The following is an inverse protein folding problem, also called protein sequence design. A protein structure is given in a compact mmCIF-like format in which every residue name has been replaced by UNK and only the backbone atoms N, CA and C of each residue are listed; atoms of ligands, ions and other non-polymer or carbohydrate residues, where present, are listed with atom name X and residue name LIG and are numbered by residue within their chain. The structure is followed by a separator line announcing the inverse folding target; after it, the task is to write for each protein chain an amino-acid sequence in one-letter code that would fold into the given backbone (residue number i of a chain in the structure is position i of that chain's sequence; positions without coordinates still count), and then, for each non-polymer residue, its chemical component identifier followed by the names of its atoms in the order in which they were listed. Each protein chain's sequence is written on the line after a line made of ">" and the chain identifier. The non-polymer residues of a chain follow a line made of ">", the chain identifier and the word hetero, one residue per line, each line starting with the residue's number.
data_IF_651524244283
#
_entry.id   IF_651524244283
#
_cell.length_a   1.000
_cell.length_b   1.000
_cell.length_c   1.000
_cell.angle_alpha   90.00
_cell.angle_beta   90.00
_cell.angle_gamma   90.00
#
_symmetry.space_group_name_H-M   'P 1'
#
loop_
_entity.id
_entity.type
_entity.pdbx_description
1 polymer ?
#
# COMPACT_ATOMS: atom_id res chain seq x y z
N UNK A 1 -41.32 -16.68 -32.89
CA UNK A 1 -42.75 -15.52 -33.32
C UNK A 1 -43.95 -15.91 -32.39
N UNK A 2 -44.62 -15.53 -31.76
CA UNK A 2 -44.13 -13.88 -31.15
C UNK A 2 -45.58 -13.85 -30.03
N UNK A 3 -44.99 -14.05 -28.95
CA UNK A 3 -46.36 -13.85 -27.91
C UNK A 3 -45.39 -12.49 -27.09
N UNK A 4 -46.72 -11.09 -27.75
CA UNK A 4 -45.97 -9.66 -27.34
C UNK A 4 -47.21 -9.39 -26.32
N UNK A 5 -46.80 -8.77 -25.10
CA UNK A 5 -47.71 -7.48 -24.41
C UNK A 5 -48.84 -7.75 -24.02
N UNK A 6 -48.46 -8.67 -22.67
CA UNK A 6 -49.79 -7.88 -21.47
C UNK A 6 -49.54 -6.42 -21.47
N UNK A 7 -51.24 -6.07 -21.31
CA UNK A 7 -50.97 -4.77 -20.93
C UNK A 7 -50.94 -4.63 -19.28
N UNK A 8 -50.39 -4.13 -18.61
CA UNK A 8 -50.28 -4.11 -17.01
C UNK A 8 -51.23 -2.60 -17.19
N UNK A 9 -52.35 -2.43 -17.01
CA UNK A 9 -53.10 -1.16 -16.70
C UNK A 9 -52.92 -0.59 -15.22
N UNK A 10 -51.47 -0.09 -14.69
CA UNK A 10 -51.39 0.94 -13.42
C UNK A 10 -52.78 1.31 -13.41
N UNK A 11 -53.20 1.43 -11.89
CA UNK A 11 -54.39 1.61 -11.24
C UNK A 11 -54.39 3.59 -11.09
N UNK A 12 -55.49 4.04 -11.12
CA UNK A 12 -55.23 5.77 -11.18
C UNK A 12 -54.53 6.05 -9.89
N UNK A 13 -54.64 5.09 -8.92
CA UNK A 13 -54.41 5.58 -7.27
C UNK A 13 -52.49 5.23 -7.56
N UNK A 14 -51.74 4.65 -8.13
CA UNK A 14 -50.62 3.96 -8.11
C UNK A 14 -49.97 4.94 -9.09
N UNK A 15 -50.79 5.58 -10.29
CA UNK A 15 -50.47 6.87 -10.75
C UNK A 15 -49.91 8.00 -10.03
N UNK A 16 -50.96 7.98 -9.13
CA UNK A 16 -50.68 9.34 -8.26
C UNK A 16 -49.91 8.95 -7.66
N UNK A 17 -49.51 8.11 -6.18
CA UNK A 17 -48.43 7.55 -5.55
C UNK A 17 -47.23 8.25 -6.48
N UNK A 18 -46.88 7.29 -7.33
CA UNK A 18 -45.55 8.25 -8.32
C UNK A 18 -45.41 9.01 -9.03
N UNK A 19 -46.94 9.84 -9.13
CA UNK A 19 -46.77 11.11 -9.30
C UNK A 19 -46.22 12.10 -7.95
N UNK A 20 -46.88 12.08 -7.08
CA UNK A 20 -46.55 12.52 -5.74
C UNK A 20 -44.64 12.07 -5.25
N UNK A 21 -44.33 10.70 -5.30
CA UNK A 21 -43.50 10.15 -5.32
C UNK A 21 -41.93 11.16 -6.27
N UNK A 22 -42.08 11.30 -7.68
CA UNK A 22 -41.46 12.41 -8.51
C UNK A 22 -41.45 13.58 -8.12
N UNK A 23 -42.81 14.13 -7.23
CA UNK A 23 -42.76 15.96 -7.00
C UNK A 23 -41.73 15.97 -5.90
N UNK A 24 -41.92 14.91 -4.73
CA UNK A 24 -41.63 14.98 -3.55
C UNK A 24 -39.73 14.84 -3.69
N UNK A 25 -38.98 13.59 -4.53
CA UNK A 25 -37.77 14.02 -4.72
C UNK A 25 -37.45 14.64 -5.76
N UNK A 26 -37.65 15.31 -6.52
CA UNK A 26 -37.61 16.53 -7.03
C UNK A 26 -37.87 17.73 -5.86
N UNK A 27 -38.08 17.89 -5.30
CA UNK A 27 -37.92 19.23 -3.91
C UNK A 27 -37.36 18.90 -3.36
N UNK A 28 -36.91 17.53 -2.74
CA UNK A 28 -35.90 17.23 -2.04
C UNK A 28 -34.26 17.15 -2.54
N UNK A 29 -34.52 16.98 -3.79
CA UNK A 29 -32.80 17.36 -4.64
C UNK A 29 -32.89 18.85 -5.06
N UNK A 30 -33.54 19.44 -5.44
CA UNK A 30 -33.78 21.19 -5.36
C UNK A 30 -33.43 21.59 -3.63
N UNK A 31 -33.74 21.19 -3.17
CA UNK A 31 -33.49 22.03 -1.46
C UNK A 31 -32.47 21.27 -1.09
N UNK A 32 -31.65 20.33 -1.67
CA UNK A 32 -30.35 20.21 -1.23
C UNK A 32 -29.04 20.54 -2.42
N UNK A 33 -29.49 20.53 -3.57
CA UNK A 33 -28.62 21.63 -4.32
C UNK A 33 -28.85 23.28 -4.02
N UNK A 34 -29.59 23.30 -3.42
CA UNK A 34 -30.06 25.26 -2.48
C UNK A 34 -29.21 25.00 -1.12
N UNK A 35 -28.76 23.68 -0.53
CA UNK A 35 -28.32 24.16 0.67
C UNK A 35 -26.63 24.06 0.15
N UNK A 36 -26.24 23.10 -0.67
CA UNK A 36 -24.88 23.02 -1.42
C UNK A 36 -24.52 24.16 -2.02
N UNK A 37 -24.99 24.79 -2.75
CA UNK A 37 -24.86 26.14 -3.35
C UNK A 37 -24.96 27.32 -2.07
N UNK A 38 -25.17 27.05 -1.16
CA UNK A 38 -25.69 28.49 -0.15
C UNK A 38 -24.00 27.85 0.87
N UNK A 39 -23.63 26.90 0.58
CA UNK A 39 -22.56 26.39 2.05
C UNK A 39 -21.09 26.45 0.93
N UNK A 40 -21.24 25.68 0.02
CA UNK A 40 -19.75 25.75 -1.12
C UNK A 40 -20.15 26.41 -2.65
N UNK A 41 -20.24 27.84 -2.07
CA UNK A 41 -19.67 28.22 -3.56
C UNK A 41 -18.80 28.12 -4.95
N UNK A 42 -19.27 28.05 -5.82
CA UNK A 42 -17.91 27.44 -6.52
C UNK A 42 -17.42 28.65 -6.77
N UNK A 43 -15.82 28.42 -6.60
CA UNK A 43 -14.70 29.61 -7.27
C UNK A 43 -14.33 29.83 -8.55
N UNK A 44 -14.12 30.80 -8.60
CA UNK A 44 -14.54 31.35 -9.99
C UNK A 44 -12.79 31.43 -10.29
N UNK A 45 -12.57 30.16 -11.27
CA UNK A 45 -10.96 29.99 -12.06
C UNK A 45 -10.54 31.34 -12.46
N UNK A 46 -9.91 32.56 -12.55
CA UNK A 46 -9.34 33.29 -13.23
C UNK A 46 -8.43 32.82 -14.33
N UNK A 47 -8.96 32.73 -15.68
CA UNK A 47 -7.96 32.66 -17.18
C UNK A 47 -7.08 33.37 -17.18
N UNK A 48 -5.88 33.01 -17.13
CA UNK A 48 -4.77 33.48 -17.27
C UNK A 48 -4.29 33.11 -18.70
N UNK A 49 -4.14 34.50 -19.69
CA UNK A 49 -3.50 34.27 -21.09
C UNK A 49 -2.36 33.72 -21.18
N UNK A 50 -1.84 33.26 -22.45
CA UNK A 50 -0.78 32.90 -22.64
C UNK A 50 -0.54 34.54 -23.51
N UNK A 51 1.14 34.53 -23.48
CA UNK A 51 1.90 34.96 -25.14
C UNK A 51 3.27 33.94 -25.55
N UNK A 52 3.17 33.47 -26.58
CA UNK A 52 3.60 33.06 -27.68
C UNK A 52 5.75 33.74 -28.05
N UNK A 53 6.26 32.60 -27.96
CA UNK A 53 7.38 32.44 -29.04
C UNK A 53 8.69 33.95 -28.98
N UNK A 54 10.16 33.53 -28.74
CA UNK A 54 10.73 32.95 -29.96
C UNK A 54 11.98 32.44 -29.05
N UNK A 55 12.84 31.96 -29.94
CA UNK A 55 14.03 31.30 -29.60
C UNK A 55 15.65 31.70 -29.53
N UNK A 56 16.47 31.46 -28.73
CA UNK A 56 18.09 31.02 -29.30
C UNK A 56 18.67 30.00 -28.78
N UNK A 57 19.32 29.53 -29.32
CA UNK A 57 20.50 28.11 -28.96
C UNK A 57 21.68 28.55 -27.94
N UNK A 58 22.51 27.91 -27.40
CA UNK A 58 23.85 28.43 -26.61
C UNK A 58 24.03 27.48 -25.47
N UNK A 59 24.77 26.48 -25.19
CA UNK A 59 25.64 25.60 -24.71
C UNK A 59 26.01 25.82 -23.32
N UNK A 60 26.09 25.42 -22.23
CA UNK A 60 27.06 25.03 -21.22
C UNK A 60 26.62 24.56 -20.05
N UNK A 61 26.96 23.84 -19.54
CA UNK A 61 26.94 23.46 -17.67
C UNK A 61 28.19 24.06 -16.90
N UNK A 62 27.88 24.58 -15.98
CA UNK A 62 27.27 23.92 -14.62
C UNK A 62 26.93 24.21 -13.22
N UNK A 63 26.48 23.15 -12.29
CA UNK A 63 26.16 22.97 -10.87
C UNK A 63 25.13 24.40 -10.15
N UNK A 64 24.87 23.52 -9.44
CA UNK A 64 24.03 23.64 -7.90
C UNK A 64 23.88 24.96 -7.36
N UNK A 65 22.03 25.29 -7.24
CA UNK A 65 22.06 26.17 -6.53
C UNK A 65 20.10 25.67 -6.42
N UNK A 66 19.57 24.95 -5.00
CA UNK A 66 18.45 24.93 -4.18
C UNK A 66 17.70 26.17 -4.33
N UNK A 67 16.57 25.75 -5.18
CA UNK A 67 15.59 26.78 -4.95
C UNK A 67 14.39 25.61 -4.85
N UNK A 68 13.77 25.69 -3.76
CA UNK A 68 12.40 25.26 -3.55
C UNK A 68 11.17 25.83 -4.24
N UNK A 69 10.23 25.15 -4.54
CA UNK A 69 9.04 25.68 -5.64
C UNK A 69 8.02 25.11 -4.11
N UNK A 70 7.06 26.10 -4.01
CA UNK A 70 6.19 26.22 -3.12
C UNK A 70 4.97 25.63 -3.85
N UNK A 71 4.44 24.40 -3.29
CA UNK A 71 2.97 24.30 -3.75
C UNK A 71 2.68 22.75 -4.43
N UNK A 72 3.09 21.82 -3.81
CA UNK A 72 2.61 20.34 -3.95
C UNK A 72 1.28 19.80 -2.25
N UNK A 73 0.49 19.67 -2.68
CA UNK A 73 -0.12 19.33 -1.05
C UNK A 73 0.47 18.02 -0.89
N UNK A 74 1.09 17.52 0.16
CA UNK A 74 1.77 16.26 0.23
C UNK A 74 0.90 15.71 1.44
N UNK A 75 -0.18 14.54 0.65
CA UNK A 75 -1.03 13.67 1.27
C UNK A 75 -0.41 12.19 1.27
N UNK A 76 0.41 12.29 0.86
CA UNK A 76 1.37 11.23 1.52
C UNK A 76 1.90 11.47 2.84
N UNK A 77 2.07 10.39 3.79
CA UNK A 77 2.65 10.52 5.06
C UNK A 77 3.77 10.76 5.05
N UNK A 78 4.34 11.74 5.59
CA UNK A 78 6.43 11.76 5.63
C UNK A 78 6.37 10.69 6.77
N UNK A 79 7.50 9.84 6.70
CA UNK A 79 7.88 8.80 7.89
C UNK A 79 7.80 9.74 9.09
N UNK A 80 7.61 9.28 10.44
CA UNK A 80 8.41 10.14 11.76
C UNK A 80 9.39 9.72 11.37
N UNK A 81 10.39 11.01 11.84
CA UNK A 81 12.04 10.79 11.93
C UNK A 81 12.08 9.96 13.55
N UNK A 82 12.33 9.00 13.02
CA UNK A 82 13.42 7.70 14.02
C UNK A 82 14.14 8.88 15.00
N UNK A 83 13.38 9.72 16.17
CA UNK A 83 15.17 9.84 17.20
C UNK A 83 15.11 8.19 17.65
N UNK A 84 16.92 8.68 16.84
CA UNK A 84 17.77 7.76 17.92
C UNK A 84 17.68 7.51 19.14
N UNK A 85 17.09 6.35 19.43
CA UNK A 85 16.70 6.04 20.97
C UNK A 85 18.34 5.64 21.29
N UNK A 86 18.85 6.61 22.53
CA UNK A 86 20.33 6.95 23.08
C UNK A 86 20.72 5.49 22.93
N UNK A 87 22.28 5.70 22.26
CA UNK A 87 23.12 4.45 22.28
C UNK A 87 23.47 4.71 23.93
N UNK A 88 22.73 3.09 24.77
CA UNK A 88 23.18 2.00 25.83
C UNK A 88 24.00 1.02 24.68
N UNK A 89 25.18 1.16 25.27
CA UNK A 89 26.10 -0.11 25.07
C UNK A 89 25.77 -1.38 25.64
N UNK A 90 25.61 -2.57 24.96
CA UNK A 90 25.63 -3.85 25.81
C UNK A 90 24.13 -3.78 26.57
N UNK A 91 23.15 -3.35 26.05
CA UNK A 91 21.62 -3.62 26.04
C UNK A 91 21.34 -4.76 24.79
N UNK A 92 21.22 -6.37 25.65
CA UNK A 92 20.17 -6.68 24.88
C UNK A 92 18.79 -6.74 24.95
N UNK A 93 18.39 -6.52 23.77
CA UNK A 93 16.84 -5.96 23.09
C UNK A 93 16.15 -7.17 24.35
N UNK A 94 15.21 -7.30 24.79
CA UNK A 94 14.98 -8.46 25.59
C UNK A 94 13.81 -9.19 24.39
N UNK A 95 13.91 -10.59 23.71
CA UNK A 95 12.74 -11.33 23.08
C UNK A 95 11.41 -11.61 23.18
N UNK A 96 10.35 -10.99 22.92
CA UNK A 96 9.17 -11.82 23.40
C UNK A 96 8.98 -12.95 23.63
N UNK A 97 8.26 -13.58 24.48
CA UNK A 97 8.33 -14.61 24.81
C UNK A 97 7.14 -15.51 24.07
N UNK A 98 5.75 -14.78 23.54
CA UNK A 98 4.77 -15.16 22.50
C UNK A 98 4.58 -14.60 21.71
N UNK A 99 4.17 -15.30 20.74
CA UNK A 99 3.41 -14.65 18.81
C UNK A 99 1.86 -13.65 19.71
N UNK A 100 1.82 -12.31 19.39
CA UNK A 100 0.78 -11.75 19.62
C UNK A 100 0.20 -10.83 18.36
N UNK A 101 -1.09 -10.51 18.37
CA UNK A 101 -1.59 -9.74 17.19
C UNK A 101 -1.72 -8.39 18.16
N UNK A 102 -1.42 -7.02 17.11
CA UNK A 102 -1.58 -5.63 17.49
C UNK A 102 -2.47 -5.19 16.35
N UNK A 103 -3.80 -3.74 16.79
CA UNK A 103 -4.41 -3.42 15.67
C UNK A 103 -4.02 -1.89 16.13
N UNK A 104 -3.95 -1.35 14.70
CA UNK A 104 -4.11 -0.15 14.08
C UNK A 104 -5.04 0.19 13.73
N UNK A 105 -5.99 0.92 13.91
CA UNK A 105 -7.25 1.69 13.59
C UNK A 105 -7.54 2.79 13.08
N UNK A 106 -8.06 3.05 12.13
CA UNK A 106 -8.65 4.81 11.20
C UNK A 106 -9.98 4.63 11.26
N UNK A 107 -10.15 5.95 11.23
CA UNK A 107 -11.88 5.92 10.10
C UNK A 107 -11.90 5.15 9.30
N UNK A 108 -11.08 4.63 8.27
CA UNK A 108 -11.45 4.09 7.16
C UNK A 108 -10.61 2.83 6.92
N UNK A 109 -9.72 2.74 7.70
CA UNK A 109 -9.03 0.79 7.67
C UNK A 109 -8.60 0.28 9.17
N UNK A 110 -9.00 -0.77 9.63
CA UNK A 110 -8.03 -1.51 10.87
C UNK A 110 -7.53 -2.71 10.00
N UNK A 111 -6.35 -2.35 10.44
CA UNK A 111 -4.42 -3.39 10.06
C UNK A 111 -4.47 -4.08 11.61
N UNK A 112 -4.77 -5.58 11.06
CA UNK A 112 -4.17 -6.39 12.38
C UNK A 112 -2.68 -7.05 11.43
N UNK A 113 -1.68 -6.60 12.91
CA UNK A 113 -0.23 -7.15 12.65
C UNK A 113 0.01 -8.06 13.65
N UNK A 114 0.70 -9.29 13.61
CA UNK A 114 1.76 -9.71 14.12
C UNK A 114 3.07 -9.57 14.37
N UNK A 115 3.60 -9.86 15.61
CA UNK A 115 5.20 -9.87 16.40
C UNK A 115 5.73 -10.50 15.13
N UNK A 116 5.24 -11.79 14.80
CA UNK A 116 6.03 -12.62 14.12
C UNK A 116 6.50 -11.87 13.06
N UNK A 117 7.60 -11.49 12.65
CA UNK A 117 8.68 -10.86 11.46
C UNK A 117 8.02 -9.81 11.39
N UNK A 118 6.83 -9.04 12.41
CA UNK A 118 6.09 -7.73 12.32
C UNK A 118 5.32 -7.71 11.05
N UNK A 119 4.33 -8.46 10.84
CA UNK A 119 3.81 -8.98 9.27
C UNK A 119 2.39 -8.58 9.39
N UNK A 120 1.79 -7.95 8.38
CA UNK A 120 0.31 -7.34 8.41
C UNK A 120 -0.65 -8.80 8.16
N UNK A 121 -1.08 -8.96 8.77
CA UNK A 121 -2.02 -10.82 8.67
C UNK A 121 -3.33 -9.73 8.09
N UNK A 122 -3.67 -8.74 8.67
CA UNK A 122 -5.30 -8.64 7.48
C UNK A 122 -5.32 -6.92 7.68
N UNK A 123 -6.07 -6.49 6.48
CA UNK A 123 -5.92 -5.05 6.92
C UNK A 123 -8.05 -4.92 6.03
N UNK A 124 -8.49 -4.66 6.73
CA UNK A 124 -9.98 -4.13 6.92
C UNK A 124 -10.46 -2.93 6.10
N UNK A 125 -11.05 -2.27 5.32
CA UNK A 125 -11.70 -1.61 4.92
C UNK A 125 -13.35 -1.10 5.33
N UNK A 126 -12.98 -0.46 6.35
CA UNK A 126 -14.19 -0.20 7.04
C UNK A 126 -14.85 0.54 6.37
N UNK A 127 -15.17 0.85 5.76
CA UNK A 127 -16.47 2.25 4.57
C UNK A 127 -17.12 0.90 3.48
N UNK A 128 -16.50 -0.08 3.28
CA UNK A 128 -16.96 -0.92 2.46
C UNK A 128 -17.13 -2.29 2.38
N UNK A 129 -18.61 -2.43 2.79
CA UNK A 129 -19.25 -3.61 3.87
C UNK A 129 -18.49 -4.93 2.67
N UNK A 130 -18.91 -6.05 3.82
CA UNK A 130 -18.69 -7.20 3.19
C UNK A 130 -19.19 -8.30 4.33
N UNK A 131 -20.46 -8.92 3.68
CA UNK A 131 -21.32 -9.57 4.60
C UNK A 131 -21.09 -11.32 4.95
N UNK A 132 -19.72 -11.65 4.47
CA UNK A 132 -19.58 -12.46 4.59
C UNK A 132 -18.35 -12.44 5.63
N UNK A 133 -17.88 -11.44 6.19
CA UNK A 133 -16.42 -11.40 6.93
C UNK A 133 -17.08 -10.56 8.57
N UNK A 134 -17.33 -11.56 8.96
CA UNK A 134 -17.40 -10.56 10.51
C UNK A 134 -17.04 -9.89 11.38
N UNK A 135 -15.78 -8.81 10.62
CA UNK A 135 -15.30 -7.45 10.71
C UNK A 135 -16.09 -6.45 9.92
N UNK A 136 -17.26 -6.94 8.95
CA UNK A 136 -17.83 -5.82 8.21
C UNK A 136 -17.98 -5.45 7.22
N UNK A 137 -15.89 -5.38 6.78
CA UNK A 137 -15.58 -4.69 5.35
C UNK A 137 -14.92 -5.99 5.01
N UNK A 138 -14.30 -5.07 3.36
CA UNK A 138 -13.12 -6.23 2.76
C UNK A 138 -12.47 -6.09 3.35
N UNK A 139 -11.39 -7.45 3.47
CA UNK A 139 -10.19 -7.72 3.59
C UNK A 139 -9.32 -7.72 2.84
N UNK A 140 -8.12 -6.80 2.45
CA UNK A 140 -7.49 -6.69 1.12
C UNK A 140 -6.04 -7.76 1.62
N UNK A 141 -5.75 -8.05 2.86
CA UNK A 141 -4.84 -9.47 2.79
C UNK A 141 -5.51 -10.66 2.91
N UNK A 142 -5.55 -11.28 2.18
CA UNK A 142 -6.46 -12.57 1.93
C UNK A 142 -5.35 -13.94 2.28
N UNK A 143 -5.28 -14.48 3.62
CA UNK A 143 -4.96 -15.58 3.55
C UNK A 143 -5.41 -16.79 2.47
N UNK A 144 -4.44 -17.88 2.34
CA UNK A 144 -4.12 -18.99 1.22
C UNK A 144 -4.10 -19.53 2.41
N UNK A 145 -4.00 -21.17 1.78
CA UNK A 145 -3.82 -22.64 2.55
C UNK A 145 -2.44 -22.73 3.79
N UNK A 146 -1.74 -21.51 2.62
CA UNK A 146 -0.10 -21.72 4.06
C UNK A 146 -0.35 -20.42 4.27
N UNK A 147 -1.67 -19.72 4.59
CA UNK A 147 -1.51 -18.45 5.52
C UNK A 147 -1.50 -17.01 4.63
N UNK A 148 -1.16 -15.77 4.78
CA UNK A 148 -1.08 -14.32 4.47
C UNK A 148 0.49 -14.48 4.76
N UNK A 149 0.77 -13.51 3.29
CA UNK A 149 2.15 -12.50 3.50
C UNK A 149 1.86 -11.07 3.36
N UNK A 150 1.60 -10.58 4.41
CA UNK A 150 1.15 -8.88 4.20
C UNK A 150 2.46 -8.25 4.71
N UNK A 151 3.10 -7.65 3.36
CA UNK A 151 4.27 -6.44 4.08
C UNK A 151 5.11 -7.47 4.57
N UNK A 152 5.48 -9.11 4.59
CA UNK A 152 6.42 -9.32 5.09
C UNK A 152 8.11 -9.25 4.51
N UNK A 153 9.35 -9.73 5.59
CA UNK A 153 10.35 -9.31 5.43
C UNK A 153 11.22 -10.40 5.01
N UNK A 154 11.47 -10.82 3.66
CA UNK A 154 12.94 -11.99 3.44
C UNK A 154 14.37 -11.41 3.59
N UNK A 155 15.40 -12.10 4.48
CA UNK A 155 16.50 -11.41 3.73
C UNK A 155 17.07 -12.31 2.76
N UNK A 156 17.73 -11.75 1.94
CA UNK A 156 18.03 -11.95 0.22
C UNK A 156 17.11 -12.18 -0.89
N UNK A 157 16.82 -12.72 -1.54
CA UNK A 157 16.18 -12.71 -2.40
C UNK A 157 15.13 -13.61 -2.99
N UNK A 158 15.46 -14.95 -1.92
CA UNK A 158 14.29 -15.89 -2.10
C UNK A 158 13.21 -15.21 -0.79
N UNK A 159 12.05 -15.68 -1.36
CA UNK A 159 10.69 -15.66 -0.41
C UNK A 159 10.77 -16.52 0.49
N UNK A 160 11.14 -16.07 1.71
CA UNK A 160 11.09 -17.01 3.11
C UNK A 160 11.31 -16.30 4.31
N UNK A 161 10.09 -15.58 4.15
CA UNK A 161 9.71 -14.77 5.61
C UNK A 161 9.89 -15.02 6.78
N UNK A 162 10.80 -14.14 7.41
CA UNK A 162 11.43 -13.74 8.84
C UNK A 162 10.07 -13.92 9.62
N UNK A 163 10.13 -15.22 10.47
CA UNK A 163 9.14 -15.10 11.67
C UNK A 163 9.19 -15.11 13.13
N UNK A 164 10.79 -14.33 13.44
CA UNK A 164 11.06 -14.16 14.64
C UNK A 164 10.56 -13.78 15.17
N UNK A 165 10.19 -13.23 17.00
CA UNK A 165 9.20 -12.87 17.60
C UNK A 165 10.18 -11.00 17.38
N UNK A 166 9.32 -10.24 17.10
CA UNK A 166 9.75 -8.51 17.39
C UNK A 166 9.34 -8.25 18.29
N UNK A 167 10.12 -7.00 18.93
CA UNK A 167 9.43 -6.02 20.38
C UNK A 167 8.25 -5.33 19.31
N UNK A 168 7.33 -4.77 20.02
CA UNK A 168 6.07 -4.14 19.70
C UNK A 168 5.88 -2.81 20.27
N UNK A 169 5.85 -2.09 19.72
CA UNK A 169 5.47 -0.38 20.29
C UNK A 169 4.39 0.29 19.57
N UNK A 170 3.42 0.63 20.21
CA UNK A 170 2.91 1.80 19.40
C UNK A 170 3.70 3.27 19.92
N UNK A 171 3.67 4.22 19.05
CA UNK A 171 3.97 5.44 18.86
C UNK A 171 3.05 6.25 18.55
N UNK A 172 3.43 7.70 19.84
CA UNK A 172 2.08 8.64 19.95
C UNK A 172 0.87 7.76 20.67
N UNK A 173 0.43 8.59 21.32
CA UNK A 173 -0.57 9.10 21.74
C UNK A 173 -1.90 8.31 21.12
N UNK A 174 -2.22 8.55 20.29
CA UNK A 174 -3.59 7.82 18.92
C UNK A 174 -3.44 6.55 18.37
N UNK A 175 -2.02 5.72 18.64
CA UNK A 175 -1.89 4.84 17.74
C UNK A 175 -1.70 4.01 16.77
N UNK A 176 -1.81 5.30 16.13
CA UNK A 176 -1.70 5.13 14.38
C UNK A 176 -0.25 4.96 13.75
N UNK A 177 0.25 5.06 14.80
CA UNK A 177 1.90 4.33 14.01
C UNK A 177 2.26 2.86 15.20
N UNK A 178 2.93 2.35 14.94
CA UNK A 178 3.47 0.85 15.18
C UNK A 178 4.80 0.65 15.02
N UNK A 179 5.66 0.61 15.56
CA UNK A 179 7.13 -0.07 15.57
C UNK A 179 7.34 -1.91 16.18
N UNK A 180 7.57 -2.11 14.89
CA UNK A 180 8.39 -3.85 15.09
C UNK A 180 10.13 -3.33 15.60
N UNK A 181 10.71 -3.95 16.49
CA UNK A 181 11.82 -4.20 16.20
C UNK A 181 12.83 -5.72 16.75
N UNK A 182 14.10 -6.19 16.18
CA UNK A 182 14.74 -7.22 16.77
C UNK A 182 15.84 -7.11 16.11
N UNK A 183 16.59 -7.56 17.09
CA UNK A 183 18.39 -7.66 17.03
C UNK A 183 18.62 -9.01 15.66
N UNK A 184 19.69 -8.82 14.60
CA UNK A 184 19.68 -9.84 13.83
C UNK A 184 21.37 -9.93 13.42
N UNK A 185 21.76 -10.66 12.59
CA UNK A 185 23.37 -11.03 12.86
C UNK A 185 23.26 -10.46 11.35
N UNK A 186 25.12 -9.78 11.01
CA UNK A 186 25.42 -9.58 9.37
C UNK A 186 26.55 -9.41 9.79
N UNK A 187 27.57 -9.85 8.66
CA UNK A 187 29.12 -9.99 8.37
C UNK A 187 29.37 -8.58 8.37
N UNK A 188 30.58 -8.65 9.17
CA UNK A 188 31.19 -6.89 8.75
C UNK A 188 31.75 -7.18 7.57
N UNK A 189 31.60 -5.46 7.33
CA UNK A 189 32.26 -5.54 5.75
C UNK A 189 33.70 -5.46 5.89
N UNK A 190 34.01 -6.56 4.82
CA UNK A 190 35.56 -7.22 4.56
C UNK A 190 35.75 -8.23 5.69
N UNK A 191 35.29 -8.65 6.57
CA UNK A 191 34.98 -10.05 7.58
C UNK A 191 34.24 -10.98 7.44
N UNK A 192 34.17 -11.94 7.64
CA UNK A 192 33.18 -12.78 7.88
C UNK A 192 33.14 -13.22 9.15
N UNK A 193 33.62 -12.27 10.38
CA UNK A 193 32.84 -11.89 11.32
C UNK A 193 31.70 -11.37 11.69
N UNK A 194 30.39 -12.55 12.43
CA UNK A 194 29.15 -11.74 12.44
C UNK A 194 29.13 -10.46 13.70
N UNK A 195 28.53 -9.76 13.32
CA UNK A 195 27.98 -8.39 14.28
C UNK A 195 26.59 -8.19 14.29
N UNK A 196 26.28 -8.01 15.61
CA UNK A 196 24.68 -7.66 15.71
C UNK A 196 24.45 -6.15 14.77
N UNK A 197 23.22 -6.30 14.35
CA UNK A 197 22.57 -4.97 14.01
C UNK A 197 20.94 -5.20 14.45
N UNK A 198 20.07 -4.05 14.62
CA UNK A 198 18.86 -3.82 14.85
C UNK A 198 18.07 -3.79 13.20
N UNK A 199 17.24 -4.85 13.18
CA UNK A 199 15.89 -4.23 11.91
C UNK A 199 14.78 -3.35 12.94
N UNK A 200 14.46 -2.36 12.20
CA UNK A 200 13.22 -1.56 12.76
C UNK A 200 12.40 -1.36 11.47
N UNK A 201 10.68 -2.19 11.43
CA UNK A 201 10.16 -1.56 10.37
C UNK A 201 8.96 -1.02 11.24
N UNK A 202 8.58 0.29 11.00
CA UNK A 202 7.73 1.26 11.08
C UNK A 202 6.30 1.40 10.65
N UNK A 203 5.29 0.90 11.34
CA UNK A 203 4.01 1.21 10.34
C UNK A 203 3.51 2.45 10.45
N UNK A 204 3.22 3.53 9.64
CA UNK A 204 2.39 4.96 9.90
C UNK A 204 1.22 5.18 8.89
N UNK A 205 -0.13 5.69 9.83
CA UNK A 205 -1.00 5.43 8.95
C UNK A 205 -1.77 6.77 9.66
N UNK A 206 -3.14 7.69 8.56
CA UNK A 206 -3.80 8.76 8.60
C UNK A 206 -4.72 8.47 8.61
N UNK A 207 -5.32 9.14 9.33
CA UNK A 207 -6.90 9.41 9.37
C UNK A 207 -7.57 9.66 7.68
N UNK A 208 -8.61 8.87 7.48
CA UNK A 208 -9.31 9.25 6.29
C UNK A 208 -8.31 8.89 5.05
N UNK A 209 -7.23 7.68 4.94
CA UNK A 209 -6.31 7.84 4.09
C UNK A 209 -6.48 6.19 4.00
N UNK A 210 -6.32 5.74 3.09
CA UNK A 210 -5.78 4.41 2.46
C UNK A 210 -4.42 3.61 2.10
N UNK A 211 -3.81 5.43 2.00
CA UNK A 211 -2.16 4.83 1.82
C UNK A 211 -1.62 5.09 3.33
N UNK A 212 -0.73 4.20 3.57
CA UNK A 212 0.42 3.89 4.66
C UNK A 212 2.05 4.45 4.40
N UNK A 213 2.63 4.78 5.24
CA UNK A 213 3.71 4.25 5.59
C UNK A 213 4.38 3.31 6.09
N UNK A 214 5.40 2.74 5.08
CA UNK A 214 6.66 1.71 6.17
C UNK A 214 7.85 1.78 6.16
N UNK A 215 8.28 2.30 6.94
CA UNK A 215 9.53 2.70 7.24
C UNK A 215 10.62 1.31 7.62
N UNK A 216 11.77 1.06 6.92
CA UNK A 216 12.46 -0.28 7.63
C UNK A 216 13.74 0.10 7.48
N UNK A 217 14.42 -0.08 9.14
CA UNK A 217 15.54 0.53 9.38
C UNK A 217 16.40 -0.30 9.49
N UNK A 218 17.71 -0.73 9.18
CA UNK A 218 18.78 -1.26 9.31
C UNK A 218 19.99 -0.61 10.10
N UNK A 219 20.48 -1.04 11.64
CA UNK A 219 21.36 0.02 11.91
C UNK A 219 22.04 -1.07 13.20
N UNK A 220 23.53 -0.76 12.81
CA UNK A 220 24.77 -1.27 13.70
C UNK A 220 25.03 -0.54 14.50
N UNK A 221 24.39 -0.94 16.23
CA UNK A 221 25.03 0.20 17.33
C UNK A 221 26.12 0.69 17.47
N UNK A 222 27.40 0.24 17.25
CA UNK A 222 28.73 0.57 17.23
C UNK A 222 28.92 1.31 16.23
N UNK A 223 28.33 1.58 14.59
CA UNK A 223 28.61 1.94 14.09
C UNK A 223 29.54 1.62 12.63
N UNK A 224 29.64 0.07 12.98
CA UNK A 224 30.48 -0.72 12.13
C UNK A 224 29.50 -0.94 11.07
N UNK A 225 30.20 -0.68 9.69
CA UNK A 225 29.80 -1.53 8.38
C UNK A 225 29.19 -2.64 8.63
N UNK A 226 28.34 -3.27 8.09
CA UNK A 226 27.74 -4.90 7.42
C UNK A 226 27.37 -4.96 6.51
N UNK A 227 27.30 -5.60 6.33
CA UNK A 227 27.04 -6.41 4.92
C UNK A 227 26.10 -6.99 4.51
N UNK A 228 24.90 -6.60 3.94
CA UNK A 228 23.36 -7.64 3.79
C UNK A 228 23.12 -7.65 1.92
N UNK A 229 22.98 -9.15 1.55
CA UNK A 229 22.99 -8.77 -0.16
C UNK A 229 24.16 -9.29 -0.65
N UNK A 230 25.21 -10.00 -0.27
CA UNK A 230 26.06 -10.71 -0.85
C UNK A 230 25.63 -10.97 -2.23
N UNK A 231 24.30 -11.68 -2.63
CA UNK A 231 24.20 -11.66 -3.93
C UNK A 231 23.45 -11.03 -4.67
N UNK A 232 23.89 -9.41 -4.51
CA UNK A 232 22.96 -8.97 -5.15
C UNK A 232 21.58 -7.84 -4.23
N UNK A 233 20.80 -8.56 -3.72
CA UNK A 233 19.68 -8.30 -2.95
C UNK A 233 19.87 -8.35 -0.95
N UNK A 234 19.86 -7.07 -0.68
CA UNK A 234 19.68 -7.41 0.81
C UNK A 234 18.47 -8.06 1.52
N UNK A 235 17.82 -7.56 1.13
CA UNK A 235 15.88 -8.06 1.43
C UNK A 235 14.93 -7.73 0.41
N UNK A 236 13.99 -8.52 0.76
CA UNK A 236 12.80 -8.17 -0.57
C UNK A 236 11.72 -7.82 0.95
N UNK A 237 10.80 -7.24 0.60
CA UNK A 237 9.17 -6.96 0.73
C UNK A 237 7.96 -7.95 0.10
N UNK A 238 7.87 -8.90 0.76
CA UNK A 238 6.63 -9.47 -0.41
C UNK A 238 4.91 -9.22 0.61
N UNK A 239 4.12 -9.14 -0.84
CA UNK A 239 2.85 -9.17 -0.46
C UNK A 239 1.98 -10.80 -1.12
N UNK A 240 1.46 -11.06 -0.38
CA UNK A 240 0.65 -12.44 -1.11
C UNK A 240 -0.13 -12.99 0.13
N UNK A 241 -0.86 -14.24 -0.53
CA UNK A 241 -0.90 -14.67 -1.23
C UNK A 241 -2.17 -14.35 -2.34
N UNK A 242 -3.25 -13.07 -1.36
CA UNK A 242 -4.41 -12.59 -2.86
C UNK A 242 -4.36 -11.52 -1.99
N UNK A 243 -5.32 -10.44 -2.78
CA UNK A 243 -5.89 -9.32 -2.07
C UNK A 243 -7.29 -9.26 -2.48
N UNK A 244 -7.72 -9.35 -1.28
CA UNK A 244 -9.37 -8.86 -1.22
C UNK A 244 -9.90 -8.03 -2.54
N UNK A 245 -11.25 -8.34 -2.55
CA UNK A 245 -12.39 -9.62 -2.00
C UNK A 245 -11.78 -10.73 -2.39
N UNK A 246 -12.74 -12.09 -2.19
CA UNK A 246 -11.92 -13.46 -1.98
C UNK A 246 -12.55 -13.36 -3.59
N UNK A 247 -11.73 -14.47 -4.28
CA UNK A 247 -12.73 -15.22 -5.78
C UNK A 247 -13.52 -16.04 -5.46
N UNK A 248 -14.00 -16.88 -4.00
CA UNK A 248 -15.03 -17.84 -3.73
C UNK A 248 -16.47 -17.34 -3.92
N UNK A 249 -16.56 -15.83 -3.69
CA UNK A 249 -17.48 -14.83 -3.16
C UNK A 249 -18.41 -14.52 -4.85
N UNK A 250 -17.40 -14.97 -6.02
CA UNK A 250 -17.90 -14.03 -7.23
C UNK A 250 -18.01 -15.16 -8.57
N UNK A 251 -19.15 -15.10 -8.78
CA UNK A 251 -19.60 -15.46 -10.49
C UNK A 251 -18.16 -16.08 -11.23
N UNK A 252 -18.26 -16.83 -12.14
CA UNK A 252 -17.19 -17.28 -12.93
C UNK A 252 -17.02 -15.60 -13.67
N UNK A 253 -15.59 -14.63 -14.17
CA UNK A 253 -15.25 -13.96 -14.56
C UNK A 253 -15.62 -12.59 -13.97
N UNK A 254 -16.49 -12.51 -12.74
CA UNK A 254 -16.74 -11.18 -11.76
C UNK A 254 -15.57 -10.45 -11.16
N UNK A 255 -14.57 -11.14 -11.31
CA UNK A 255 -13.24 -10.64 -10.35
C UNK A 255 -11.82 -11.12 -11.14
N UNK A 256 -10.99 -9.95 -11.33
CA UNK A 256 -9.67 -10.32 -11.51
C UNK A 256 -8.39 -10.12 -11.03
N UNK A 257 -7.21 -10.06 -11.28
CA UNK A 257 -5.73 -9.57 -10.64
C UNK A 257 -5.10 -9.44 -11.60
N UNK A 258 -4.89 -8.24 -11.81
CA UNK A 258 -4.10 -7.62 -13.00
C UNK A 258 -2.62 -7.05 -12.19
N UNK A 259 -1.62 -7.07 -12.52
CA UNK A 259 -0.46 -6.55 -12.67
C UNK A 259 -0.23 -5.57 -13.44
N UNK A 260 0.13 -3.66 -12.44
CA UNK A 260 0.46 -2.89 -13.47
C UNK A 260 1.86 -2.39 -12.94
N UNK A 261 2.45 -2.14 -13.48
CA UNK A 261 3.47 -1.28 -13.20
C UNK A 261 3.83 -0.11 -13.85
N UNK A 262 4.64 0.92 -13.05
CA UNK A 262 5.03 2.33 -14.16
C UNK A 262 6.07 2.10 -14.25
N UNK A 263 6.52 1.86 -15.58
CA UNK A 263 7.85 2.28 -15.89
C UNK A 263 8.11 3.43 -16.87
N UNK A 264 9.03 4.21 -16.37
CA UNK A 264 9.35 5.09 -17.52
C UNK A 264 8.66 6.11 -17.60
N UNK A 265 7.73 6.28 -16.80
CA UNK A 265 6.81 7.04 -16.90
C UNK A 265 5.55 6.99 -17.91
N UNK A 266 5.64 5.36 -17.72
CA UNK A 266 4.40 4.62 -19.12
C UNK A 266 3.43 3.36 -17.79
N UNK A 267 2.44 3.05 -17.84
CA UNK A 267 1.64 2.07 -17.06
C UNK A 267 1.62 0.82 -18.26
N UNK A 268 2.34 -0.03 -17.48
CA UNK A 268 2.85 -1.41 -18.72
C UNK A 268 1.51 -2.62 -17.58
N UNK A 269 0.86 -3.11 -18.12
CA UNK A 269 0.22 -4.42 -17.27
C UNK A 269 1.16 -5.56 -17.72
N UNK A 270 1.13 -6.43 -16.81
CA UNK A 270 1.80 -7.72 -16.76
C UNK A 270 0.94 -8.76 -16.62
N UNK A 271 1.81 -9.55 -17.36
CA UNK A 271 1.03 -11.11 -17.32
C UNK A 271 1.55 -12.16 -17.06
N UNK A 272 2.12 -12.40 -16.00
CA UNK A 272 2.59 -13.68 -15.17
C UNK A 272 2.53 -14.76 -16.01
N UNK A 273 3.31 -15.80 -16.32
CA UNK A 273 2.96 -17.40 -16.69
C UNK A 273 2.74 -18.17 -15.36
N UNK A 274 1.54 -18.95 -15.21
CA UNK A 274 1.56 -19.52 -13.87
C UNK A 274 2.46 -20.03 -13.47
N UNK A 275 2.73 -20.25 -12.55
CA UNK A 275 3.62 -20.91 -11.28
C UNK A 275 5.59 -20.60 -12.09
N UNK A 276 5.45 -19.48 -12.41
CA UNK A 276 6.63 -19.24 -13.30
C UNK A 276 6.97 -17.75 -12.30
N UNK A 277 7.89 -17.17 -11.36
CA UNK A 277 8.04 -16.07 -11.19
C UNK A 277 8.78 -14.90 -12.58
N UNK A 278 7.72 -13.69 -12.38
CA UNK A 278 8.34 -12.62 -14.07
C UNK A 278 9.10 -11.41 -13.12
N UNK A 279 10.49 -11.32 -13.49
CA UNK A 279 11.21 -9.89 -12.87
C UNK A 279 10.68 -8.76 -13.80
N UNK A 280 10.11 -7.66 -12.81
CA UNK A 280 9.81 -6.29 -13.65
C UNK A 280 11.03 -5.14 -13.50
N UNK A 281 11.29 -4.28 -14.68
CA UNK A 281 12.59 -3.59 -14.63
C UNK A 281 12.73 -2.79 -13.48
N UNK A 282 14.02 -2.76 -12.73
CA UNK A 282 14.70 -1.82 -11.90
C UNK A 282 14.00 0.20 -12.00
N UNK A 283 13.51 0.17 -13.16
CA UNK A 283 13.05 1.79 -13.82
C UNK A 283 11.63 1.94 -13.22
N UNK A 284 10.92 0.72 -12.73
CA UNK A 284 9.42 0.42 -12.58
C UNK A 284 9.54 1.73 -11.06
N UNK A 285 8.66 2.57 -10.95
CA UNK A 285 8.26 3.82 -10.03
C UNK A 285 7.56 3.29 -8.65
N UNK A 286 6.58 2.31 -9.45
CA UNK A 286 5.65 1.78 -8.59
C UNK A 286 4.94 0.76 -9.23
N UNK A 287 4.50 -0.71 -8.24
CA UNK A 287 4.19 -1.55 -8.87
C UNK A 287 2.55 -1.86 -8.09
N UNK A 288 1.92 -2.24 -9.03
CA UNK A 288 0.22 -2.51 -8.70
C UNK A 288 -0.41 -3.98 -8.58
N UNK A 289 -1.08 -4.43 -7.64
CA UNK A 289 -2.19 -5.73 -8.22
C UNK A 289 -3.81 -4.68 -8.36
N UNK A 290 -3.90 -4.60 -9.78
CA UNK A 290 -5.62 -3.90 -9.60
C UNK A 290 -6.50 -5.13 -9.43
N UNK A 291 -7.29 -4.86 -8.49
CA UNK A 291 -8.99 -5.61 -9.11
C UNK A 291 -10.09 -4.77 -9.61
N UNK A 292 -11.24 -5.89 -9.71
CA UNK A 292 -12.45 -4.89 -10.26
C UNK A 292 -12.82 -3.56 -9.76
N UNK A 293 -12.83 -3.61 -7.98
CA UNK A 293 -13.27 -2.49 -7.18
C UNK A 293 -12.27 -1.88 -6.35
N UNK A 294 -10.93 -2.81 -6.52
CA UNK A 294 -9.77 -2.15 -4.84
C UNK A 294 -8.21 -2.47 -5.73
N UNK A 295 -7.52 -1.88 -5.40
CA UNK A 295 -6.11 -2.15 -5.70
C UNK A 295 -5.47 -1.97 -4.28
N UNK A 296 -4.00 -3.07 -4.78
CA UNK A 296 -2.67 -3.04 -4.00
C UNK A 296 -1.68 -1.82 -4.85
N UNK A 297 -0.91 -1.17 -4.40
CA UNK A 297 -0.21 -0.40 -4.59
C UNK A 297 1.25 -0.25 -4.16
N UNK A 298 2.11 -0.71 -4.32
CA UNK A 298 3.55 -0.59 -3.40
C UNK A 298 4.28 0.61 -4.60
N UNK A 299 4.77 1.71 -3.74
CA UNK A 299 5.53 3.20 -4.05
C UNK A 299 6.42 3.46 -3.46
N UNK A 300 7.87 2.30 -3.66
CA UNK A 300 9.11 2.91 -3.01
C UNK A 300 9.62 4.32 -3.11
N UNK A 301 10.30 5.09 -2.43
CA UNK A 301 10.89 6.03 -2.29
C UNK A 301 12.23 6.42 -2.88
N UNK A 302 13.01 5.16 -2.46
CA UNK A 302 14.09 5.00 -3.25
C UNK A 302 14.34 3.78 -4.49
N UNK A 303 15.24 3.75 -5.40
CA UNK A 303 14.76 3.18 -6.30
C UNK A 303 15.30 1.31 -5.78
N UNK A 304 14.61 0.75 -6.54
CA UNK A 304 14.90 -0.92 -5.97
C UNK A 304 16.11 -1.74 -7.19
N UNK A 305 16.52 -2.81 -6.85
CA UNK A 305 16.90 -3.93 -7.42
C UNK A 305 15.58 -4.35 -8.66
N UNK A 306 14.89 -4.84 -8.56
CA UNK A 306 13.47 -5.10 -9.61
C UNK A 306 12.18 -5.39 -8.26
N UNK A 307 11.52 -5.94 -9.13
CA UNK A 307 10.32 -6.38 -8.55
C UNK A 307 9.93 -7.66 -8.85
N UNK A 308 9.38 -8.92 -8.02
CA UNK A 308 9.18 -9.77 -8.91
C UNK A 308 7.45 -10.47 -8.45
N UNK A 309 7.06 -10.59 -9.74
CA UNK A 309 5.54 -11.35 -9.53
C UNK A 309 5.41 -12.24 -10.05
N UNK A 310 4.27 -13.23 -9.44
CA UNK A 310 4.07 -15.02 -9.70
C UNK A 310 2.44 -15.08 -9.33
N UNK A 311 2.27 -15.54 -10.26
CA UNK A 311 0.24 -16.38 -10.33
C UNK A 311 0.80 -17.33 -10.05
N UNK A 312 0.02 -17.93 -9.01
CA UNK A 312 0.34 -19.75 -8.68
C UNK A 312 -1.64 -20.03 -8.66
N UNK A 313 -1.43 -21.91 -8.34
CA UNK A 313 -2.95 -22.42 -7.69
C UNK A 313 -3.00 -22.07 -6.39
N UNK A 314 -3.86 -21.92 -5.65
CA UNK A 314 -4.09 -22.41 -3.91
C UNK A 314 -5.72 -22.90 -3.92
N UNK A 315 -5.17 -24.21 -3.10
CA UNK A 315 -6.47 -24.84 -2.84
C UNK A 315 -7.61 -24.05 -2.42
N UNK A 316 -7.48 -23.08 -1.20
CA UNK A 316 -8.29 -22.38 -0.83
C UNK A 316 -9.04 -21.05 -1.46
N UNK A 317 -8.09 -20.41 -1.93
CA UNK A 317 -8.44 -19.10 -2.81
C UNK A 317 -8.45 -19.01 -3.90
N UNK A 318 -8.19 -20.13 -4.86
CA UNK A 318 -8.54 -20.45 -6.02
C UNK A 318 -6.94 -20.33 -6.89
N UNK A 319 -6.49 -18.75 -6.44
CA UNK A 319 -5.14 -18.51 -7.31
C UNK A 319 -4.68 -17.51 -6.49
N UNK A 320 -3.07 -17.38 -6.61
CA UNK A 320 -2.25 -16.74 -5.73
C UNK A 320 -1.83 -15.42 -6.83
N UNK A 321 -1.58 -14.39 -6.00
CA UNK A 321 -1.30 -13.19 -6.62
C UNK A 321 -0.09 -12.71 -5.83
N UNK A 322 0.93 -12.97 -6.08
CA UNK A 322 2.21 -12.52 -5.13
C UNK A 322 2.78 -11.00 -5.26
N UNK A 323 3.97 -10.66 -4.88
CA UNK A 323 4.57 -9.29 -5.23
C UNK A 323 5.52 -9.08 -4.24
N UNK A 324 6.70 -9.61 -4.76
CA UNK A 324 8.26 -8.59 -4.36
C UNK A 324 8.70 -7.47 -4.48
N UNK A 325 9.06 -6.92 -4.13
CA UNK A 325 10.24 -5.49 -3.84
C UNK A 325 11.18 -5.56 -3.79
N UNK A 326 12.70 -5.57 -4.53
CA UNK A 326 13.88 -6.30 -4.31
C UNK A 326 14.53 -5.41 -3.80
N UNK A 327 15.28 -5.34 -2.67
CA UNK A 327 16.20 -4.01 -1.98
C UNK A 327 17.37 -4.47 -2.48
N UNK A 328 18.39 -3.95 -3.29
CA UNK A 328 19.68 -3.91 -3.72
C UNK A 328 20.31 -4.08 -2.63
N UNK A 329 21.40 -4.46 -2.65
CA UNK A 329 22.84 -4.85 -1.60
C UNK A 329 22.89 -3.66 -0.45
N UNK A 330 23.58 -4.31 0.14
CA UNK A 330 23.62 -2.94 1.61
C UNK A 330 25.17 -3.13 1.97
N UNK A 331 25.88 -1.66 2.05
CA UNK A 331 26.97 -1.95 3.08
C UNK A 331 27.05 -0.75 3.56
N UNK A 332 27.29 -0.83 5.12
CA UNK A 332 27.09 0.53 5.85
C UNK A 332 26.32 0.44 6.86
N UNK A 333 26.66 1.20 8.20
CA UNK A 333 26.45 1.10 9.01
C UNK A 333 24.72 1.28 9.55
N UNK A 334 24.55 1.98 9.08
CA UNK A 334 23.12 2.02 8.77
C UNK A 334 22.49 2.69 7.94
N UNK A 335 20.70 2.25 7.23
CA UNK A 335 20.08 3.30 6.35
C UNK A 335 19.02 2.70 6.74
N UNK A 336 17.75 3.62 6.42
CA UNK A 336 16.16 3.87 6.02
C UNK A 336 15.63 3.35 5.13
N UNK A 337 14.68 3.00 4.41
CA UNK A 337 14.06 2.57 3.34
C UNK A 337 12.71 3.02 3.58
N UNK A 338 12.14 3.73 2.65
CA UNK A 338 10.87 4.29 2.91
C UNK A 338 9.87 3.56 1.65
N UNK A 339 9.01 2.99 1.83
CA UNK A 339 7.89 2.54 1.12
C UNK A 339 6.32 3.07 1.46
N UNK A 340 5.38 3.61 0.31
CA UNK A 340 4.23 3.90 0.77
C UNK A 340 3.41 2.58 -0.05
N UNK A 341 2.25 2.67 0.89
CA UNK A 341 1.46 0.92 0.40
C UNK A 341 0.34 1.60 0.47
N UNK A 342 -0.91 1.34 -1.05
CA UNK A 342 -2.26 1.93 -0.79
C UNK A 342 -2.86 0.47 -0.91
N UNK A 343 -4.60 0.55 0.40
CA UNK A 343 -4.56 -0.82 0.04
C UNK A 343 -6.39 0.07 0.10
N UNK A 344 -6.81 -0.23 -1.38
CA UNK A 344 -7.86 0.83 -1.33
C UNK A 344 -8.92 0.76 -2.75
N UNK A 345 -10.03 1.55 -2.56
CA UNK A 345 -11.02 1.36 -3.75
C UNK A 345 -10.43 2.29 -4.87
N UNK A 346 -10.73 1.32 -5.68
CA UNK A 346 -9.99 1.77 -7.59
C UNK A 346 -11.23 3.29 -7.70
N UNK A 347 -11.41 4.27 -7.35
CA UNK A 347 -11.86 5.27 -7.76
C UNK A 347 -10.98 6.84 -8.30
N UNK A 348 -11.41 7.13 -9.05
CA UNK A 348 -10.98 8.48 -9.18
C UNK A 348 -10.49 9.45 -8.11
N UNK A 349 -11.42 9.51 -6.92
CA UNK A 349 -11.46 10.32 -6.22
C UNK A 349 -10.52 10.22 -4.72
N UNK A 350 -10.29 9.14 -4.76
CA UNK A 350 -9.52 8.06 -3.66
C UNK A 350 -8.00 8.14 -3.98
N UNK A 351 -7.94 7.73 -5.56
CA UNK A 351 -6.31 7.41 -6.31
C UNK A 351 -6.33 8.93 -6.47
N UNK A 352 -6.46 9.84 -6.93
CA UNK A 352 -6.12 11.49 -7.18
C UNK A 352 -5.78 11.70 -5.95
N UNK A 353 -5.99 11.34 -4.25
CA UNK A 353 -5.57 12.19 -3.81
C UNK A 353 -3.79 12.20 -4.03
N UNK A 354 -3.46 10.96 -4.73
CA UNK A 354 -1.71 10.41 -4.59
C UNK A 354 -0.90 11.04 -5.82
N UNK A 355 -1.62 11.98 -6.91
CA UNK A 355 -1.24 12.19 -7.95
C UNK A 355 -0.27 13.44 -8.31
#
# INVERSE_FOLDING_TARGET
>A
MNDIFEQQTNSKEDRRRTILAVVLSTLIVSVGFMVQNALFPPSEQQTTQAPAQTSSQGTELPAQNNQTLPGAVAIVPAPVPVQAMGTAAGSTIPVPAAEQEYIVETDVVRATFTNAGGELVSLTLKKHKDMSDSRGGVDMVVPGSQGSEGLSLSFGSTPSPMRELMNTQYLGENKNTIAFSRMFEAPLAGSDQKVPFVLKKIFSFNDGEYMFGLAVSIEQPDGKPIVLGSNGIAYRIDLGPQIGPRFDQLPKNADFRKYIAEVDGKKKTESPKANTATVIAPSASWLSLSGKYFAFIAVPKAPLSGYEIETNQDPLIKQTNTLGLLRSSFAGASTTDTYYFYFGPKTSGELGKYE
#
